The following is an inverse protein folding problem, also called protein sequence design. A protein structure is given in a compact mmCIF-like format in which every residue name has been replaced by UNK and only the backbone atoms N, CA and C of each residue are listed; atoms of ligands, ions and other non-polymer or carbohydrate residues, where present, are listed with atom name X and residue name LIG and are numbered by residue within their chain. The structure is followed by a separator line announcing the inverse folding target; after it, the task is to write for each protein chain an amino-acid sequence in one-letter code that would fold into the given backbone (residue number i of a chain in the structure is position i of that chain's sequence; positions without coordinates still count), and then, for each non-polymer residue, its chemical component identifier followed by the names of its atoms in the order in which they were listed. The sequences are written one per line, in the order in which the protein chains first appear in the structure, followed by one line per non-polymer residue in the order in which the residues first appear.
data_IF_743289722352
#
_entry.id   IF_743289722352
#
_cell.length_a   1.000
_cell.length_b   1.000
_cell.length_c   1.000
_cell.angle_alpha   90.00
_cell.angle_beta   90.00
_cell.angle_gamma   90.00
#
_symmetry.space_group_name_H-M   'P 1'
#
loop_
_entity.id
_entity.type
_entity.pdbx_description
1 polymer ?
#
# COMPACT_ATOMS: atom_id res chain seq x y z
N UNK A 1 13.46 -0.54 25.95
CA UNK A 1 13.95 -0.04 24.29
C UNK A 1 13.51 -1.15 23.35
N UNK A 2 12.89 -1.24 22.22
CA UNK A 2 12.99 -2.07 21.50
C UNK A 2 14.35 -2.68 20.70
N UNK A 3 14.46 -3.60 20.85
CA UNK A 3 15.77 -4.11 20.12
C UNK A 3 15.32 -4.59 18.52
N UNK A 4 15.69 -3.38 17.67
CA UNK A 4 15.21 -3.52 16.05
C UNK A 4 16.37 -4.13 15.71
N UNK A 5 16.13 -5.28 15.27
CA UNK A 5 17.85 -5.93 14.93
C UNK A 5 18.78 -5.22 13.54
N UNK A 6 17.79 -5.21 12.44
CA UNK A 6 17.81 -4.51 11.52
C UNK A 6 18.30 -2.83 11.71
N UNK A 7 18.35 -2.46 12.90
CA UNK A 7 18.96 -1.22 13.20
C UNK A 7 17.91 -0.06 13.27
N UNK A 8 18.13 1.09 13.98
CA UNK A 8 17.35 2.37 13.75
C UNK A 8 16.69 2.98 12.74
N UNK A 9 17.90 2.57 11.50
CA UNK A 9 17.52 3.16 10.72
C UNK A 9 15.89 2.64 9.62
N UNK A 10 15.95 1.41 10.45
CA UNK A 10 14.63 0.94 9.85
C UNK A 10 13.19 0.84 10.62
N UNK A 11 13.26 1.97 11.60
CA UNK A 11 12.37 2.44 12.15
C UNK A 11 11.97 3.62 12.16
N UNK A 12 10.26 3.63 11.76
CA UNK A 12 9.48 4.99 12.03
C UNK A 12 9.00 5.84 12.66
N UNK A 13 8.60 6.25 14.09
CA UNK A 13 8.44 6.38 14.86
C UNK A 13 7.28 8.05 14.74
N UNK A 14 6.03 7.71 15.20
CA UNK A 14 5.25 9.40 15.27
C UNK A 14 4.29 8.91 15.95
N UNK A 15 3.88 10.17 16.57
CA UNK A 15 2.70 10.49 17.58
C UNK A 15 1.84 11.10 17.13
N UNK A 16 -0.20 11.00 17.38
CA UNK A 16 -1.10 11.26 17.19
C UNK A 16 -2.18 11.14 18.07
N UNK A 17 -3.17 11.88 17.76
CA UNK A 17 -4.15 11.75 18.59
C UNK A 17 -5.29 10.77 18.24
N UNK A 18 -5.28 10.37 16.85
CA UNK A 18 -5.89 9.42 16.39
C UNK A 18 -5.73 7.84 17.15
N UNK A 19 -6.64 7.17 17.84
CA UNK A 19 -6.84 6.08 18.46
C UNK A 19 -6.25 4.60 17.33
N UNK A 20 -6.30 3.79 18.70
CA UNK A 20 -5.75 2.73 16.98
C UNK A 20 -7.18 1.96 16.34
N UNK A 21 -8.19 1.70 16.54
CA UNK A 21 -8.82 1.34 15.58
C UNK A 21 -9.37 2.25 14.61
N UNK A 22 -9.00 3.31 14.67
CA UNK A 22 -9.72 4.61 13.81
C UNK A 22 -8.22 4.78 12.33
N UNK A 23 -6.86 4.30 13.07
CA UNK A 23 -5.55 4.14 12.17
C UNK A 23 -5.64 3.04 11.50
N UNK A 24 -5.81 2.04 12.11
CA UNK A 24 -6.44 0.76 11.51
C UNK A 24 -7.11 0.67 10.73
N UNK A 25 -8.07 1.36 10.44
CA UNK A 25 -9.24 1.68 9.73
C UNK A 25 -9.19 2.43 8.59
N UNK A 26 -8.00 3.34 8.87
CA UNK A 26 -7.43 4.69 7.97
C UNK A 26 -6.95 3.31 6.99
N UNK A 27 -5.80 3.14 7.35
CA UNK A 27 -4.60 1.99 6.66
C UNK A 27 -5.59 1.57 5.89
N UNK A 28 -6.42 1.02 6.36
CA UNK A 28 -7.08 -0.47 5.09
C UNK A 28 -7.83 0.23 4.33
N UNK A 29 -8.41 1.20 4.37
CA UNK A 29 -9.75 2.10 3.43
C UNK A 29 -8.57 2.58 2.87
N UNK A 30 -8.07 3.52 2.87
CA UNK A 30 -7.30 4.88 2.22
C UNK A 30 -6.14 4.12 1.25
N UNK A 31 -5.02 3.22 2.14
CA UNK A 31 -3.95 3.34 1.89
C UNK A 31 -3.22 1.59 1.19
N UNK A 32 -4.37 0.77 1.39
CA UNK A 32 -4.41 -0.82 1.03
C UNK A 32 -3.97 -1.66 2.27
N UNK A 33 -3.55 -1.19 3.57
CA UNK A 33 -2.80 -1.83 4.49
C UNK A 33 -3.88 -3.40 4.68
N UNK A 34 -3.49 -4.24 5.08
CA UNK A 34 -4.56 -5.40 5.37
C UNK A 34 -4.43 -5.38 7.20
N UNK A 35 -5.55 -5.32 7.67
CA UNK A 35 -5.67 -5.20 8.69
C UNK A 35 -4.94 -6.71 9.73
N UNK A 36 -4.00 -6.27 10.73
CA UNK A 36 -4.08 -7.43 11.76
C UNK A 36 -4.81 -7.73 12.69
N UNK A 37 -4.62 -8.48 13.59
CA UNK A 37 -5.16 -9.32 14.70
C UNK A 37 -4.38 -8.71 16.04
N UNK A 38 -3.76 -7.11 16.26
CA UNK A 38 -3.06 -7.09 17.17
C UNK A 38 -1.94 -8.07 18.02
N UNK A 39 -1.28 -8.70 16.93
CA UNK A 39 0.12 -9.26 17.85
C UNK A 39 1.14 -8.83 18.10
N UNK A 40 2.32 -9.06 18.89
CA UNK A 40 3.64 -8.45 19.01
C UNK A 40 4.37 -9.08 18.65
N UNK A 41 5.06 -9.14 17.20
CA UNK A 41 6.38 -10.00 16.65
C UNK A 41 7.56 -9.87 17.68
N UNK A 42 7.93 -8.59 18.03
CA UNK A 42 8.94 -8.15 19.09
C UNK A 42 8.78 -8.31 20.15
N UNK A 43 7.67 -9.19 20.77
CA UNK A 43 7.87 -9.25 22.10
C UNK A 43 6.63 -8.38 22.78
N UNK A 44 6.03 -8.60 24.27
CA UNK A 44 5.19 -8.36 25.14
C UNK A 44 5.61 -6.40 25.16
N UNK A 45 4.37 -6.38 25.10
CA UNK A 45 4.81 -4.73 25.38
C UNK A 45 5.67 -3.99 24.74
N UNK A 46 6.13 -4.46 22.83
CA UNK A 46 6.95 -3.73 22.14
C UNK A 46 6.02 -3.16 20.93
N UNK A 47 5.04 -3.38 21.40
CA UNK A 47 3.94 -2.33 19.77
C UNK A 47 3.24 -3.86 19.20
N UNK A 48 2.08 -3.66 19.18
CA UNK A 48 1.01 -4.64 18.71
C UNK A 48 0.66 -4.18 17.43
N UNK A 49 1.00 -5.12 16.24
CA UNK A 49 0.42 -5.16 14.66
C UNK A 49 -1.05 -4.66 14.62
N UNK A 50 -1.24 -3.32 14.10
CA UNK A 50 -2.63 -3.30 13.91
C UNK A 50 -2.87 -3.15 11.93
N UNK A 51 -1.94 -3.21 11.20
CA UNK A 51 -1.64 -3.30 10.20
C UNK A 51 -0.35 -3.62 9.37
N UNK A 52 -0.69 -4.25 8.29
CA UNK A 52 0.47 -5.05 7.56
C UNK A 52 0.40 -4.44 5.56
N UNK A 53 0.91 -4.01 5.29
CA UNK A 53 1.43 -4.17 3.71
C UNK A 53 2.93 -4.44 3.32
N UNK A 54 2.76 -5.51 2.33
CA UNK A 54 4.10 -5.96 1.75
C UNK A 54 4.94 -6.75 2.96
N UNK A 55 6.47 -6.39 2.63
CA UNK A 55 6.73 -6.99 4.37
C UNK A 55 7.08 -5.79 5.70
N UNK A 56 6.11 -4.64 5.48
CA UNK A 56 6.15 -3.76 6.11
C UNK A 56 5.08 -3.73 7.24
N UNK A 57 5.50 -3.80 8.47
CA UNK A 57 4.75 -3.93 9.53
C UNK A 57 4.38 -2.28 10.55
N UNK A 58 2.88 -1.81 10.63
CA UNK A 58 2.50 -0.58 11.46
C UNK A 58 1.67 -1.04 12.73
N UNK A 59 2.29 -0.56 14.19
CA UNK A 59 2.20 -0.91 15.02
C UNK A 59 1.99 0.19 16.15
N UNK A 60 0.97 -0.07 16.87
CA UNK A 60 0.94 0.90 18.26
C UNK A 60 1.47 0.70 19.46
N UNK A 61 2.74 1.45 19.69
CA UNK A 61 3.57 1.51 20.62
C UNK A 61 2.95 1.37 22.23
N UNK A 62 1.87 1.85 22.29
CA UNK A 62 0.88 2.53 23.60
C UNK A 62 0.21 3.82 23.36
N UNK A 63 -0.01 4.37 24.30
CA UNK A 63 -0.78 5.37 24.65
C UNK A 63 -0.59 6.62 25.69
N UNK A 64 0.17 7.43 25.32
CA UNK A 64 0.65 8.30 26.44
C UNK A 64 -0.08 9.86 25.83
N UNK A 65 -0.70 10.14 27.69
CA UNK A 65 -1.24 12.05 27.63
C UNK A 65 -2.35 12.15 26.20
N UNK A 66 -2.83 10.70 26.03
CA UNK A 66 -4.20 10.37 24.68
C UNK A 66 -3.58 10.74 23.67
N UNK A 67 -2.19 10.75 23.59
CA UNK A 67 -1.42 10.25 22.07
C UNK A 67 -1.19 8.99 22.26
N UNK A 68 -1.88 8.54 20.76
CA UNK A 68 -1.14 7.10 20.76
C UNK A 68 0.53 7.29 19.04
N UNK A 69 1.36 6.59 19.99
CA UNK A 69 2.71 6.47 19.28
C UNK A 69 2.70 4.96 18.13
N UNK A 70 2.28 5.19 17.05
CA UNK A 70 2.50 4.37 16.17
C UNK A 70 4.06 4.29 15.46
N UNK A 71 4.63 3.11 15.42
CA UNK A 71 5.60 2.45 14.69
C UNK A 71 5.73 2.07 13.58
N UNK A 72 6.67 2.39 12.48
CA UNK A 72 6.77 1.21 10.87
C UNK A 72 7.71 0.61 10.95
N UNK A 73 7.87 -0.68 11.07
CA UNK A 73 8.78 -1.40 10.84
C UNK A 73 9.10 -2.64 9.60
N UNK A 74 10.22 -3.07 9.01
CA UNK A 74 9.94 -4.57 8.42
C UNK A 74 9.50 -5.58 9.41
N UNK A 75 9.29 -6.53 8.63
CA UNK A 75 8.60 -8.07 9.45
C UNK A 75 9.59 -8.38 9.82
N UNK A 76 9.62 -9.38 10.82
CA UNK A 76 10.48 -10.21 11.14
C UNK A 76 11.66 -10.64 10.84
N UNK A 77 11.23 -11.61 9.57
CA UNK A 77 11.56 -12.33 8.92
C UNK A 77 12.65 -11.44 8.04
N UNK A 78 11.76 -10.20 7.22
CA UNK A 78 12.92 -9.16 6.50
C UNK A 78 14.30 -8.16 7.79
N UNK A 79 13.85 -8.32 8.69
CA UNK A 79 14.74 -8.03 9.72
C UNK A 79 16.09 -8.73 9.53
N UNK A 80 15.86 -10.22 9.77
CA UNK A 80 16.34 -10.90 9.96
C UNK A 80 17.33 -11.51 8.95
N UNK A 81 16.73 -10.80 7.22
CA UNK A 81 17.34 -11.06 6.44
C UNK A 81 18.49 -9.50 6.00
N UNK A 82 17.63 -8.33 6.34
CA UNK A 82 18.41 -7.28 6.67
C UNK A 82 19.95 -7.02 7.74
N UNK A 83 19.62 -8.23 8.70
CA UNK A 83 20.54 -8.03 9.67
C UNK A 83 21.44 -9.24 9.32
N UNK A 84 21.17 -9.78 8.46
CA UNK A 84 21.95 -10.71 8.02
C UNK A 84 23.36 -10.11 6.97
N UNK A 85 22.32 -9.89 6.20
CA UNK A 85 23.55 -8.81 5.12
C UNK A 85 24.12 -7.69 5.53
N UNK A 86 23.71 -6.86 6.22
CA UNK A 86 24.49 -6.08 7.50
C UNK A 86 25.45 -6.31 8.32
N UNK A 87 25.33 -7.29 9.10
CA UNK A 87 26.81 -8.14 9.13
C UNK A 87 27.53 -9.74 8.54
N UNK A 88 27.20 -9.46 7.37
CA UNK A 88 28.43 -10.31 6.66
C UNK A 88 27.78 -11.66 6.38
N UNK A 89 26.87 -11.82 7.43
CA UNK A 89 26.01 -13.48 7.09
C UNK A 89 25.15 -13.75 6.15
N UNK A 90 25.07 -12.93 5.27
CA UNK A 90 24.44 -13.02 3.55
C UNK A 90 24.38 -14.61 3.21
N UNK A 91 26.02 -15.53 3.76
CA UNK A 91 26.15 -16.84 2.73
C UNK A 91 25.65 -17.45 3.57
N UNK A 92 24.81 -17.02 4.59
CA UNK A 92 23.94 -18.36 5.59
C UNK A 92 22.68 -18.73 4.43
N UNK A 93 22.22 -17.56 3.93
CA UNK A 93 20.72 -18.02 3.27
C UNK A 93 21.12 -18.49 1.61
N UNK A 94 20.47 -19.56 1.37
CA UNK A 94 20.19 -19.97 -0.12
C UNK A 94 19.06 -18.85 -1.11
N UNK A 95 19.38 -18.99 -2.01
CA UNK A 95 18.93 -18.24 -2.98
C UNK A 95 17.22 -18.69 -3.04
N UNK A 96 17.15 -19.89 -2.41
CA UNK A 96 15.68 -20.40 -2.82
C UNK A 96 14.86 -19.97 -1.01
N UNK A 97 15.58 -19.69 -0.20
CA UNK A 97 15.08 -18.83 1.24
C UNK A 97 14.41 -17.57 0.62
N UNK A 98 15.69 -17.33 0.11
CA UNK A 98 15.78 -15.34 -0.01
C UNK A 98 14.15 -15.47 -1.12
N UNK A 99 14.19 -16.04 -2.17
CA UNK A 99 13.03 -16.16 -2.45
C UNK A 99 11.32 -16.70 -1.97
N UNK A 100 12.02 -18.04 -1.05
CA UNK A 100 10.71 -17.83 -0.50
C UNK A 100 9.96 -17.50 0.40
N UNK A 101 10.63 -16.28 0.85
CA UNK A 101 10.18 -14.86 2.02
C UNK A 101 10.27 -13.58 1.36
N UNK A 102 11.03 -13.43 0.41
CA UNK A 102 10.85 -12.07 -0.15
C UNK A 102 10.28 -11.77 -1.83
N UNK A 103 10.34 -13.00 -2.33
CA UNK A 103 9.91 -13.51 -3.89
C UNK A 103 11.17 -13.18 -4.47
N UNK A 104 12.69 -12.45 -3.57
CA UNK A 104 13.89 -12.21 -4.90
C UNK A 104 14.80 -13.28 -4.67
N UNK A 105 15.97 -12.86 -5.51
CA UNK A 105 16.84 -13.73 -5.90
C UNK A 105 18.11 -13.33 -5.02
N UNK A 106 18.04 -12.31 -5.27
CA UNK A 106 19.60 -11.48 -4.95
C UNK A 106 19.49 -10.78 -3.99
N UNK A 107 20.07 -10.29 -3.15
CA UNK A 107 20.30 -9.26 -1.76
C UNK A 107 20.39 -7.82 -2.22
N UNK A 108 20.86 -7.46 -3.25
CA UNK A 108 21.10 -6.12 -3.77
C UNK A 108 19.24 -5.64 -4.43
N UNK A 109 18.45 -6.65 -4.97
CA UNK A 109 17.17 -6.63 -5.57
C UNK A 109 16.42 -6.64 -3.66
N UNK A 110 16.99 -7.20 -2.44
CA UNK A 110 15.99 -7.33 -1.29
C UNK A 110 16.16 -6.20 -1.16
N UNK A 111 17.45 -5.20 -0.81
CA UNK A 111 18.01 -4.42 0.10
C UNK A 111 17.15 -3.22 -0.83
N UNK A 112 16.75 -3.17 -2.38
CA UNK A 112 16.21 -2.28 -2.91
C UNK A 112 14.79 -2.13 -2.44
N UNK A 113 13.64 -3.24 -2.35
CA UNK A 113 12.43 -3.70 -2.53
C UNK A 113 12.47 -3.15 -1.06
N UNK A 114 13.29 -3.87 0.27
CA UNK A 114 12.61 -3.20 1.45
C UNK A 114 12.90 -1.97 1.50
N UNK A 115 13.75 -1.34 1.08
CA UNK A 115 13.87 0.25 1.31
C UNK A 115 12.78 1.25 0.66
N UNK A 116 12.46 0.96 -0.86
CA UNK A 116 11.47 1.36 -1.46
C UNK A 116 9.67 0.96 -0.61
N UNK A 117 10.07 -0.43 0.38
CA UNK A 117 8.59 -0.77 0.79
C UNK A 117 8.57 0.05 2.35
N UNK A 118 9.87 0.41 2.79
CA UNK A 118 9.73 1.20 3.92
C UNK A 118 9.29 2.33 3.98
N UNK A 119 9.91 3.15 2.79
CA UNK A 119 9.47 4.77 2.51
C UNK A 119 8.34 4.77 2.19
N UNK A 120 7.64 3.46 1.05
CA UNK A 120 6.15 3.58 0.98
C UNK A 120 5.16 3.86 2.09
N UNK A 121 5.49 2.63 2.89
CA UNK A 121 4.77 2.10 4.37
C UNK A 121 4.62 3.46 5.54
N UNK A 122 6.08 4.19 5.43
CA UNK A 122 6.38 5.60 6.26
C UNK A 122 5.54 6.53 5.68
N UNK A 123 5.65 7.18 4.22
CA UNK A 123 4.66 8.15 3.25
C UNK A 123 3.39 8.04 3.64
N UNK A 124 2.56 6.17 3.37
CA UNK A 124 1.45 6.16 3.84
C UNK A 124 0.79 6.15 5.32
N UNK A 125 1.86 6.12 6.68
CA UNK A 125 1.53 6.61 7.85
C UNK A 125 1.17 7.98 8.30
N UNK A 126 2.82 8.56 7.63
CA UNK A 126 2.65 10.29 7.58
C UNK A 126 1.05 10.62 7.07
N UNK A 127 1.02 10.47 5.74
CA UNK A 127 -0.83 10.83 5.14
C UNK A 127 -1.75 10.42 5.79
N UNK A 128 -1.79 9.03 6.75
CA UNK A 128 -3.20 8.90 7.37
C UNK A 128 -3.60 9.49 8.19
N UNK A 129 -2.16 9.90 9.17
CA UNK A 129 -2.17 10.97 10.63
C UNK A 129 -2.04 12.21 9.84
N UNK A 130 -2.23 13.00 8.82
CA UNK A 130 -2.27 14.23 8.08
C UNK A 130 -3.65 14.26 7.42
N UNK A 131 -4.30 12.48 7.08
CA UNK A 131 -5.86 12.49 6.81
C UNK A 131 -5.98 12.58 5.33
N UNK A 132 -4.78 12.80 4.47
CA UNK A 132 -4.84 12.21 3.26
C UNK A 132 -4.40 11.43 2.38
N UNK A 133 -5.59 10.77 1.34
CA UNK A 133 -5.20 9.34 1.08
C UNK A 133 -3.68 9.11 0.37
N UNK A 134 -3.57 7.72 0.34
CA UNK A 134 -2.17 7.26 -0.03
C UNK A 134 -1.52 7.74 -1.03
N UNK A 135 -2.50 7.72 -2.26
CA UNK A 135 -2.12 8.86 -3.70
C UNK A 135 -2.73 9.96 -3.88
N UNK A 136 -2.27 10.80 -4.44
CA UNK A 136 -2.43 12.50 -4.88
C UNK A 136 -3.90 11.59 -5.96
N UNK A 137 -5.16 12.54 -5.94
CA UNK A 137 -6.18 11.86 -6.79
C UNK A 137 -5.12 11.83 -8.37
N UNK A 138 -4.88 11.22 -8.86
CA UNK A 138 -4.78 11.41 -10.42
C UNK A 138 -5.22 12.66 -11.07
N UNK A 139 -4.88 13.59 -11.48
CA UNK A 139 -5.16 14.83 -11.97
C UNK A 139 -6.03 14.49 -13.42
N UNK A 140 -7.21 14.91 -13.62
CA UNK A 140 -8.38 14.30 -14.70
C UNK A 140 -7.34 14.29 -16.01
N UNK A 141 -6.00 14.48 -16.25
CA UNK A 141 -5.53 14.23 -17.63
C UNK A 141 -4.66 13.25 -17.45
N UNK A 142 -4.81 12.28 -16.23
CA UNK A 142 -3.99 10.74 -16.81
C UNK A 142 -5.40 9.68 -16.60
N UNK A 143 -6.28 9.94 -16.28
CA UNK A 143 -7.50 9.43 -16.16
C UNK A 143 -8.18 9.15 -17.71
N UNK A 144 -7.83 10.47 -18.51
CA UNK A 144 -7.95 10.57 -20.06
C UNK A 144 -7.16 9.37 -21.08
N UNK A 145 -6.23 9.01 -20.57
CA UNK A 145 -5.26 8.92 -21.26
C UNK A 145 -4.99 7.22 -20.91
N UNK A 146 -5.95 6.43 -19.82
CA UNK A 146 -5.71 4.99 -19.56
C UNK A 146 -7.08 4.20 -20.16
N UNK A 147 -7.43 5.16 -20.91
CA UNK A 147 -9.15 4.19 -21.44
C UNK A 147 -9.60 4.92 -22.88
N UNK A 148 -8.65 5.49 -23.48
CA UNK A 148 -8.79 5.62 -25.07
C UNK A 148 -8.33 4.59 -25.77
N UNK A 149 -8.88 2.94 -26.07
CA UNK A 149 -8.40 2.00 -26.98
C UNK A 149 -7.84 3.23 -28.26
N UNK A 150 -6.76 3.11 -28.59
CA UNK A 150 -6.08 3.51 -29.35
C UNK A 150 -7.05 2.79 -30.66
N UNK A 151 -8.23 3.75 -31.46
CA UNK A 151 -8.48 2.91 -32.26
C UNK A 151 -7.83 4.09 -33.48
N UNK A 152 -6.87 2.72 -34.33
CA UNK A 152 -6.58 2.88 -35.66
C UNK A 152 -7.58 3.91 -36.42
N UNK A 153 -7.24 5.20 -37.43
CA UNK A 153 -8.23 5.53 -37.53
C UNK A 153 -8.57 5.37 -39.07
N UNK A 154 -8.92 3.76 -39.18
CA UNK A 154 -9.63 3.17 -40.19
C UNK A 154 -11.14 3.17 -40.30
N UNK A 155 -11.56 4.46 -40.31
CA UNK A 155 -12.94 4.36 -40.33
C UNK A 155 -13.76 4.21 -41.78
N UNK A 156 -14.09 2.87 -41.23
CA UNK A 156 -15.01 2.05 -42.27
C UNK A 156 -16.13 3.03 -42.41
N UNK A 157 -16.47 3.68 -43.31
CA UNK A 157 -17.26 4.55 -44.07
C UNK A 157 -18.27 3.81 -44.65
N UNK A 158 -19.85 3.79 -43.73
CA UNK A 158 -20.61 3.10 -43.69
C UNK A 158 -21.41 3.62 -44.36
N UNK A 159 -21.88 3.24 -45.60
CA UNK A 159 -22.47 3.61 -47.08
C UNK A 159 -23.67 4.32 -46.33
N UNK A 160 -24.02 5.89 -47.18
CA UNK A 160 -25.09 6.61 -46.75
C UNK A 160 -26.48 5.89 -46.86
N UNK A 161 -26.96 4.68 -47.58
CA UNK A 161 -28.17 4.13 -47.68
C UNK A 161 -28.40 3.66 -46.48
N UNK A 162 -27.86 3.37 -45.17
CA UNK A 162 -27.98 2.89 -43.66
C UNK A 162 -28.47 4.05 -43.26
N UNK A 163 -28.21 5.59 -43.54
CA UNK A 163 -28.57 6.51 -42.31
C UNK A 163 -30.35 6.76 -42.67
N UNK A 164 -31.01 5.94 -42.67
CA UNK A 164 -32.67 6.02 -42.77
C UNK A 164 -32.94 6.58 -41.66
N UNK A 165 -32.92 7.92 -41.73
CA UNK A 165 -33.90 9.36 -40.74
C UNK A 165 -35.45 8.56 -40.40
N UNK A 166 -35.94 7.88 -38.96
CA UNK A 166 -36.43 7.53 -38.70
C UNK A 166 -37.36 8.88 -38.01
N UNK A 167 -38.06 9.48 -38.98
CA UNK A 167 -38.88 10.76 -38.74
C UNK A 167 -40.65 10.08 -38.28
N UNK A 168 -39.96 9.68 -36.97
CA UNK A 168 -41.78 8.57 -36.86
C UNK A 168 -42.21 9.39 -36.07
N UNK A 169 -43.26 10.52 -36.36
CA UNK A 169 -44.03 10.82 -35.70
C UNK A 169 -44.83 10.03 -34.66
N UNK A 170 -44.81 9.77 -33.31
CA UNK A 170 -45.25 8.90 -32.69
C UNK A 170 -46.90 10.15 -32.46
N UNK A 171 -47.37 9.55 -33.03
CA UNK A 171 -49.32 9.78 -32.38
C UNK A 171 -49.49 9.32 -31.31
N UNK A 172 -49.43 10.05 -30.46
CA UNK A 172 -49.82 10.10 -29.33
C UNK A 172 -51.79 9.66 -29.06
N UNK A 173 -52.35 8.74 -28.94
CA UNK A 173 -53.69 8.35 -29.13
C UNK A 173 -54.54 7.34 -28.31
N UNK A 174 -55.61 8.29 -27.49
CA UNK A 174 -55.94 8.24 -26.41
C UNK A 174 -55.85 7.72 -25.01
N UNK A 175 -56.26 8.40 -24.38
CA UNK A 175 -56.90 8.41 -22.90
C UNK A 175 -58.37 7.56 -23.16
N UNK A 176 -58.91 6.19 -22.86
CA UNK A 176 -59.87 6.87 -21.75
C UNK A 176 -60.36 4.93 -21.43
#
# INVERSE_FOLDING_TARGET
MVLYHAGPQWLFVDETSINRSEMAKRLTDQHGFTPCTLYEPFGAGRGAVIAKHDHMLVMALGEAGGNTFYAVAPSKELQDLIWSFSHGLASQWSELELRALTGEGDWNALMTMAAAQFAAARRSVERAIAGNPAHDAPTAQQSMTADMPLLDDDVMEVPPDYLHSFTGMEVSECAH
#
